data_IF_086515207378
#
_entry.id   IF_086515207378
#
_cell.length_a   1.000
_cell.length_b   1.000
_cell.length_c   1.000
_cell.angle_alpha   90.00
_cell.angle_beta   90.00
_cell.angle_gamma   90.00
#
_symmetry.space_group_name_H-M   'P 1'
#
loop_
_entity.id
_entity.type
_entity.pdbx_description
1 polymer ?
#
# COMPACT_ATOMS: atom_id res chain seq x y z
N UNK A 1 -7.36 21.81 -14.86
CA UNK A 1 -6.06 21.58 -13.72
C UNK A 1 -6.46 22.51 -12.71
N UNK A 2 -7.73 22.53 -11.07
CA UNK A 2 -7.03 23.56 -10.89
C UNK A 2 -6.51 24.19 -9.63
N UNK A 3 -6.08 25.42 -9.69
CA UNK A 3 -5.16 25.89 -8.77
C UNK A 3 -4.31 25.47 -7.65
N UNK A 4 -4.43 25.35 -6.69
CA UNK A 4 -4.55 25.51 -5.48
C UNK A 4 -3.68 26.50 -4.69
N UNK A 5 -4.23 27.82 -4.28
CA UNK A 5 -3.66 29.02 -3.58
C UNK A 5 -3.51 28.73 -2.54
N UNK A 6 -2.30 28.84 -1.60
CA UNK A 6 -2.35 28.87 -0.57
C UNK A 6 -2.47 30.29 -0.20
N UNK A 7 -3.47 30.61 0.39
CA UNK A 7 -3.70 31.68 1.68
C UNK A 7 -2.89 32.05 2.80
N UNK A 8 -1.92 33.52 2.98
CA UNK A 8 -1.39 33.55 3.79
C UNK A 8 -2.87 34.22 5.19
N UNK A 9 -2.52 33.33 6.05
CA UNK A 9 -3.11 34.25 7.45
C UNK A 9 -3.95 32.89 8.44
N UNK A 10 -4.40 32.64 10.16
CA UNK A 10 -4.81 32.33 10.73
C UNK A 10 -6.11 32.06 10.02
N UNK A 11 -6.72 31.02 9.99
CA UNK A 11 -8.44 30.55 9.86
C UNK A 11 -8.67 30.23 11.03
N UNK A 12 -9.50 31.40 11.57
CA UNK A 12 -10.34 31.26 12.90
C UNK A 12 -11.76 30.89 12.93
N UNK A 13 -12.10 30.35 11.71
CA UNK A 13 -13.53 30.06 11.43
C UNK A 13 -13.16 28.56 11.67
N UNK A 14 -13.65 27.67 12.74
CA UNK A 14 -13.98 26.52 12.69
C UNK A 14 -14.73 25.43 11.84
N UNK A 15 -15.74 26.21 11.39
CA UNK A 15 -17.19 25.67 10.80
C UNK A 15 -16.89 25.48 9.24
N UNK A 16 -15.39 25.79 8.77
CA UNK A 16 -15.29 25.90 7.79
C UNK A 16 -14.75 23.91 6.91
N UNK A 17 -15.01 23.79 6.11
CA UNK A 17 -14.79 22.18 5.55
C UNK A 17 -13.26 22.19 5.33
N UNK A 18 -12.47 21.37 6.20
CA UNK A 18 -10.75 21.27 5.82
C UNK A 18 -10.90 20.42 5.17
N UNK A 19 -9.98 21.38 3.41
CA UNK A 19 -9.64 21.00 2.26
C UNK A 19 -7.96 20.13 2.28
N UNK A 20 -8.49 18.35 2.18
CA UNK A 20 -7.08 18.13 2.26
C UNK A 20 -7.10 17.59 1.00
N UNK A 21 -5.61 16.89 0.66
CA UNK A 21 -5.18 16.67 -0.85
C UNK A 21 -5.68 15.37 -1.24
N UNK A 22 -6.50 14.52 -0.75
CA UNK A 22 -7.08 13.48 -1.39
C UNK A 22 -8.51 13.37 -0.25
N UNK A 23 -9.78 12.84 -0.94
CA UNK A 23 -11.08 12.71 -0.37
C UNK A 23 -10.98 11.65 0.83
N UNK A 24 -10.02 10.87 0.36
CA UNK A 24 -9.85 9.92 1.39
C UNK A 24 -9.91 10.22 2.88
N UNK A 25 -8.78 11.37 2.47
CA UNK A 25 -7.82 11.69 3.97
C UNK A 25 -8.58 12.22 5.32
N UNK A 26 -7.97 11.74 6.55
CA UNK A 26 -8.68 12.85 7.39
C UNK A 26 -8.33 13.34 8.53
N UNK A 27 -8.11 13.30 9.38
CA UNK A 27 -7.36 13.99 11.06
C UNK A 27 -6.48 12.53 11.15
N UNK A 28 -6.90 11.56 10.98
CA UNK A 28 -6.06 9.82 11.38
C UNK A 28 -5.23 9.46 10.40
N UNK A 29 -5.15 10.01 8.76
CA UNK A 29 -4.43 9.73 8.12
C UNK A 29 -3.21 9.48 8.18
N UNK A 30 -2.07 8.16 8.18
CA UNK A 30 -0.88 8.23 7.95
C UNK A 30 -0.14 8.17 7.10
N UNK A 31 -0.57 7.04 6.29
CA UNK A 31 -0.17 7.10 4.57
C UNK A 31 -0.81 7.00 3.72
N UNK A 32 -0.79 7.68 2.73
CA UNK A 32 -1.39 7.08 1.42
C UNK A 32 -0.06 7.47 0.35
N UNK A 33 -0.05 6.02 -0.64
CA UNK A 33 0.60 5.75 -1.57
C UNK A 33 -0.25 6.03 -2.97
N UNK A 34 -0.29 6.73 -3.37
CA UNK A 34 -1.13 7.34 -4.83
C UNK A 34 0.08 7.67 -5.94
N UNK A 35 0.55 6.68 -6.67
CA UNK A 35 1.95 7.05 -8.05
C UNK A 35 1.45 8.07 -9.15
N UNK A 36 -0.61 7.81 -9.18
CA UNK A 36 -0.77 8.99 -10.00
C UNK A 36 -1.73 10.22 -9.57
N UNK A 37 -1.36 10.24 -8.34
CA UNK A 37 -2.02 11.41 -7.28
C UNK A 37 -0.76 12.68 -7.78
N UNK A 38 -0.75 13.87 -7.95
CA UNK A 38 -0.12 15.20 -8.36
C UNK A 38 0.92 15.23 -7.06
N UNK A 39 0.69 14.92 -6.20
CA UNK A 39 2.02 15.28 -4.61
C UNK A 39 2.17 13.39 -4.24
N UNK A 40 2.08 12.31 -5.17
CA UNK A 40 2.06 11.07 -4.94
C UNK A 40 3.01 10.35 -5.96
N UNK A 41 3.33 11.34 -6.89
CA UNK A 41 4.50 11.23 -7.93
C UNK A 41 5.49 10.42 -7.44
N UNK A 42 6.59 9.51 -7.63
CA UNK A 42 6.94 8.61 -8.06
C UNK A 42 7.94 9.09 -9.06
N UNK A 43 8.95 9.30 -8.72
CA UNK A 43 9.82 9.78 -9.51
C UNK A 43 11.02 8.80 -10.21
N UNK A 44 11.05 7.19 -10.03
CA UNK A 44 11.78 5.93 -10.43
C UNK A 44 11.11 5.25 -9.08
N UNK A 45 11.57 3.88 -9.95
CA UNK A 45 11.32 2.31 -9.11
C UNK A 45 12.57 1.71 -8.76
N UNK A 46 13.82 2.73 -8.62
CA UNK A 46 14.98 2.24 -8.38
C UNK A 46 15.07 2.21 -7.03
N UNK A 47 16.20 1.31 -6.71
CA UNK A 47 16.38 1.26 -4.88
C UNK A 47 16.80 2.58 -4.44
N UNK A 48 16.55 3.17 -2.96
CA UNK A 48 16.73 4.31 -2.34
C UNK A 48 16.02 5.45 -2.86
N UNK A 49 14.74 5.14 -4.04
CA UNK A 49 13.79 6.18 -4.42
C UNK A 49 12.86 6.59 -3.02
N UNK A 50 12.62 8.07 -3.62
CA UNK A 50 11.83 8.69 -2.35
C UNK A 50 10.42 8.04 -2.88
N UNK A 51 9.69 7.89 -2.02
CA UNK A 51 8.00 7.59 -2.34
C UNK A 51 7.54 8.64 -1.49
N UNK A 52 6.72 9.54 -1.99
CA UNK A 52 6.09 10.86 -1.17
C UNK A 52 5.02 10.08 -0.40
N UNK A 53 4.42 10.38 0.54
CA UNK A 53 3.17 10.41 1.20
C UNK A 53 2.63 11.09 0.97
N UNK A 54 0.95 11.04 0.68
CA UNK A 54 0.27 12.12 -0.28
C UNK A 54 -0.44 12.76 1.34
N UNK A 55 -0.59 11.63 2.29
CA UNK A 55 -0.99 12.34 3.75
C UNK A 55 -0.06 12.86 4.55
N UNK A 56 1.02 13.45 3.92
CA UNK A 56 2.16 13.84 5.24
C UNK A 56 1.50 14.82 6.39
N UNK A 57 0.69 15.92 5.64
CA UNK A 57 0.27 16.47 6.26
C UNK A 57 -0.38 16.48 7.59
N UNK A 58 -1.58 15.09 7.17
CA UNK A 58 -2.00 14.94 8.50
C UNK A 58 -1.43 13.76 9.73
N UNK A 59 -0.55 12.88 8.99
CA UNK A 59 0.48 12.33 9.74
C UNK A 59 1.60 13.03 10.42
N UNK A 60 1.70 14.41 9.99
CA UNK A 60 2.88 15.21 10.70
C UNK A 60 2.00 15.85 11.93
N UNK A 61 0.64 16.00 11.57
CA UNK A 61 -0.05 16.33 12.27
C UNK A 61 0.22 15.70 14.26
N UNK A 62 -0.36 14.19 13.64
CA UNK A 62 -0.16 13.36 14.46
C UNK A 62 0.95 13.07 15.33
N UNK A 63 2.54 13.59 14.81
CA UNK A 63 3.95 13.62 14.60
C UNK A 63 4.95 14.47 15.09
N UNK A 64 4.19 15.73 15.97
CA UNK A 64 4.58 16.54 15.99
C UNK A 64 6.29 16.83 15.66
N UNK A 65 6.97 18.08 14.63
CA UNK A 65 8.44 17.57 14.55
C UNK A 65 8.53 16.47 13.16
N UNK A 66 8.01 15.69 12.82
CA UNK A 66 8.24 15.18 12.01
C UNK A 66 8.05 15.85 10.69
N UNK A 67 8.61 15.93 9.19
CA UNK A 67 8.55 16.24 8.50
C UNK A 67 8.11 15.54 6.86
N UNK A 68 7.87 15.98 5.52
CA UNK A 68 7.15 15.37 4.55
C UNK A 68 8.41 14.45 3.74
N UNK A 69 9.54 14.70 4.44
CA UNK A 69 10.61 13.43 4.13
C UNK A 69 10.67 12.78 5.06
N UNK A 70 10.25 12.71 6.21
CA UNK A 70 10.85 11.86 7.29
C UNK A 70 10.14 10.96 7.54
N UNK A 71 8.76 11.39 6.57
CA UNK A 71 7.48 10.24 6.70
C UNK A 71 7.20 10.08 5.24
N UNK A 72 8.11 9.75 4.44
CA UNK A 72 7.80 9.38 3.14
C UNK A 72 8.44 7.70 3.91
N UNK A 73 7.96 7.40 2.37
CA UNK A 73 8.53 5.84 2.30
C UNK A 73 9.70 5.85 1.14
N UNK A 74 10.56 4.80 1.11
CA UNK A 74 11.73 4.75 0.10
C UNK A 74 11.73 3.28 -0.17
N UNK A 75 11.78 3.05 -1.39
CA UNK A 75 12.00 1.85 -2.58
C UNK A 75 13.09 1.06 -2.01
N UNK A 76 12.55 -0.34 -2.04
CA UNK A 76 14.17 -1.02 -1.61
C UNK A 76 13.47 -2.64 -2.54
N UNK A 77 14.84 -2.79 -3.03
CA UNK A 77 14.58 -4.04 -3.95
C UNK A 77 15.44 -4.69 -4.07
N UNK A 78 15.66 -6.08 -4.72
CA UNK A 78 16.94 -7.08 -4.82
C UNK A 78 15.98 -7.55 -6.47
N UNK A 79 16.48 -6.80 -7.45
CA UNK A 79 16.22 -7.26 -8.75
C UNK A 79 17.02 -7.74 -9.29
N UNK A 80 16.78 -9.23 -10.28
CA UNK A 80 17.81 -10.09 -11.41
C UNK A 80 16.87 -9.73 -12.64
N UNK A 81 17.87 -9.42 -13.81
CA UNK A 81 17.33 -9.56 -15.47
C UNK A 81 16.80 -11.04 -15.15
N UNK A 82 16.04 -11.64 -16.04
CA UNK A 82 15.25 -12.76 -16.16
C UNK A 82 14.71 -13.27 -15.43
N UNK A 83 14.81 -12.64 -13.56
CA UNK A 83 14.25 -13.54 -13.01
C UNK A 83 12.81 -12.83 -12.49
N UNK A 84 12.88 -10.98 -12.29
CA UNK A 84 11.78 -9.88 -11.75
C UNK A 84 12.00 -8.89 -12.84
N UNK A 85 11.01 -8.36 -12.98
CA UNK A 85 11.11 -7.05 -13.93
C UNK A 85 9.94 -6.09 -12.97
N UNK A 86 10.23 -4.69 -13.41
CA UNK A 86 9.87 -4.05 -12.14
C UNK A 86 9.36 -2.44 -13.38
N UNK A 87 8.40 -1.90 -13.18
CA UNK A 87 7.97 -0.69 -14.27
C UNK A 87 7.09 0.62 -13.92
N UNK A 88 6.91 0.84 -14.22
CA UNK A 88 5.16 2.18 -14.20
C UNK A 88 5.13 1.81 -15.68
N UNK A 89 3.22 1.41 -15.39
CA UNK A 89 2.18 1.29 -16.11
C UNK A 89 2.03 2.50 -16.91
N UNK A 90 1.03 2.43 -18.10
CA UNK A 90 0.45 3.57 -19.03
C UNK A 90 0.12 4.61 -17.64
N UNK A 91 -0.60 3.85 -16.67
CA UNK A 91 -1.67 5.22 -15.91
C UNK A 91 -0.83 5.05 -14.55
N UNK A 92 0.51 4.88 -14.40
CA UNK A 92 1.42 5.03 -13.46
C UNK A 92 1.29 3.96 -12.09
N UNK A 93 1.06 2.97 -12.37
CA UNK A 93 0.87 1.80 -11.28
C UNK A 93 2.02 1.73 -11.29
N UNK A 94 2.75 0.74 -10.07
CA UNK A 94 3.94 -0.09 -10.44
C UNK A 94 3.56 -1.61 -11.12
N UNK A 95 3.82 -1.97 -11.79
CA UNK A 95 3.96 -3.20 -12.18
C UNK A 95 5.37 -4.07 -11.60
N UNK A 96 4.92 -5.76 -11.29
CA UNK A 96 5.80 -6.57 -10.49
C UNK A 96 5.63 -7.93 -11.22
N UNK A 97 6.33 -7.82 -12.63
CA UNK A 97 6.36 -9.03 -12.86
C UNK A 97 7.64 -10.17 -12.32
N UNK A 98 6.94 -10.71 -11.67
CA UNK A 98 8.12 -12.60 -11.23
C UNK A 98 7.87 -13.81 -12.44
N UNK A 99 9.29 -14.47 -12.62
CA UNK A 99 9.38 -15.26 -12.96
C UNK A 99 8.80 -16.44 -12.31
N UNK A 100 8.39 -17.13 -12.71
CA UNK A 100 7.93 -18.46 -12.49
C UNK A 100 8.98 -19.80 -13.00
N UNK A 101 10.00 -19.92 -12.83
CA UNK A 101 11.06 -21.02 -12.93
C UNK A 101 12.40 -20.02 -12.97
N UNK A 102 12.50 -18.76 -12.88
CA UNK A 102 14.00 -18.49 -13.25
C UNK A 102 14.49 -17.89 -12.14
N UNK A 103 13.92 -18.03 -10.85
CA UNK A 103 14.12 -17.25 -9.73
C UNK A 103 15.28 -18.03 -8.52
N UNK A 104 16.45 -17.48 -8.35
CA UNK A 104 17.65 -18.41 -7.75
C UNK A 104 17.62 -18.12 -6.38
N UNK A 105 16.97 -17.04 -6.12
CA UNK A 105 17.16 -16.08 -4.67
C UNK A 105 15.56 -15.12 -4.42
N UNK A 106 15.74 -14.61 -3.19
CA UNK A 106 14.67 -13.70 -2.95
C UNK A 106 14.91 -12.59 -3.74
N UNK A 107 13.91 -12.37 -5.04
CA UNK A 107 13.64 -11.30 -5.83
C UNK A 107 12.14 -10.39 -5.77
N UNK A 108 12.48 -9.61 -5.26
CA UNK A 108 11.71 -8.38 -4.93
C UNK A 108 11.50 -6.69 -5.27
N UNK A 109 10.69 -5.96 -4.97
CA UNK A 109 9.88 -4.67 -4.95
C UNK A 109 9.29 -4.38 -4.14
N UNK A 110 9.35 -3.27 -3.33
CA UNK A 110 8.68 -3.12 -2.25
C UNK A 110 8.96 -1.47 -1.64
N UNK A 111 7.82 -0.59 -1.32
CA UNK A 111 8.14 0.58 -0.59
C UNK A 111 8.23 0.42 0.84
N UNK A 112 9.03 0.49 1.14
CA UNK A 112 9.65 0.41 3.04
C UNK A 112 9.36 1.87 3.57
N UNK A 113 8.13 2.03 4.30
CA UNK A 113 7.61 3.08 5.21
C UNK A 113 8.70 3.34 6.02
N UNK A 114 8.42 4.66 6.36
CA UNK A 114 9.18 5.59 7.33
C UNK A 114 8.66 4.98 8.52
N UNK A 115 9.73 4.69 9.29
CA UNK A 115 10.15 3.93 10.42
C UNK A 115 9.15 4.78 11.54
N UNK A 116 8.73 6.13 11.63
CA UNK A 116 8.10 7.05 12.60
C UNK A 116 6.88 6.51 12.07
N UNK A 117 6.48 6.51 11.02
CA UNK A 117 4.19 5.50 11.06
C UNK A 117 4.83 4.32 11.81
N UNK A 118 5.61 3.13 11.88
CA UNK A 118 5.53 2.58 12.47
C UNK A 118 5.44 2.64 13.86
N UNK A 119 6.48 3.20 14.19
CA UNK A 119 6.71 3.44 15.29
C UNK A 119 5.38 4.32 16.41
N UNK A 120 4.72 5.08 15.87
CA UNK A 120 3.01 5.53 15.92
C UNK A 120 2.37 4.62 15.85
N UNK A 121 2.39 3.67 14.94
CA UNK A 121 1.23 2.62 14.96
C UNK A 121 1.36 1.50 16.27
N UNK A 122 2.46 1.12 16.64
CA UNK A 122 3.17 0.75 17.67
C UNK A 122 2.45 0.83 19.03
N UNK A 123 2.87 2.60 19.36
CA UNK A 123 3.00 3.44 20.50
C UNK A 123 1.47 3.28 20.83
N UNK A 124 0.35 3.43 19.60
CA UNK A 124 -0.66 3.23 19.86
C UNK A 124 -1.41 1.95 19.89
N UNK A 125 -0.41 1.27 19.27
CA UNK A 125 -0.88 -0.20 19.41
C UNK A 125 -2.42 -1.52 19.86
N UNK A 126 -2.00 -0.92 21.16
CA UNK A 126 -2.63 -1.01 22.64
C UNK A 126 -4.07 -0.22 22.19
N UNK A 127 -3.99 0.47 22.37
CA UNK A 127 -5.57 1.14 22.36
C UNK A 127 -6.48 2.26 21.26
N UNK A 128 -5.62 1.84 19.82
CA UNK A 128 -6.11 2.56 19.03
C UNK A 128 -6.75 1.33 17.75
N UNK A 129 -7.56 1.89 16.96
CA UNK A 129 -7.56 0.85 16.10
C UNK A 129 -7.19 1.68 14.45
N UNK A 130 -6.69 0.92 13.90
CA UNK A 130 -6.42 1.41 12.15
C UNK A 130 -6.82 0.53 11.36
N UNK A 131 -6.78 0.91 9.97
CA UNK A 131 -7.82 1.05 8.93
C UNK A 131 -6.40 0.38 7.68
N UNK A 132 -6.09 -0.40 7.16
CA UNK A 132 -5.04 -0.53 6.08
C UNK A 132 -6.27 -0.98 4.62
N UNK A 133 -5.71 -0.43 3.65
CA UNK A 133 -6.18 -1.00 2.15
C UNK A 133 -5.12 -0.87 1.17
N UNK A 134 -5.74 -1.36 0.03
CA UNK A 134 -4.71 -1.42 -0.87
C UNK A 134 -5.43 -1.75 -2.11
N UNK A 135 -4.99 -1.06 -3.33
CA UNK A 135 -5.52 -1.55 -4.78
C UNK A 135 -4.10 -2.40 -5.37
N UNK A 136 -4.87 -2.93 -5.90
CA UNK A 136 -3.40 -3.90 -6.83
C UNK A 136 -4.60 -4.55 -8.62
N UNK A 137 -3.65 -4.88 -9.10
CA UNK A 137 -4.15 -5.52 -10.49
C UNK A 137 -3.53 -7.16 -9.80
N UNK A 138 -4.13 -8.08 -10.31
CA UNK A 138 -3.77 -8.95 -10.55
C UNK A 138 -3.01 -9.51 -12.05
N UNK A 139 -1.86 -9.06 -12.88
CA UNK A 139 -1.44 -9.89 -14.14
C UNK A 139 -1.10 -10.99 -14.53
N UNK A 140 -0.38 -11.46 -13.55
CA UNK A 140 -0.58 -13.32 -13.87
C UNK A 140 -0.48 -14.21 -12.09
N UNK A 141 -1.09 -14.95 -12.41
CA UNK A 141 -1.20 -16.52 -11.05
C UNK A 141 0.32 -16.80 -11.41
N UNK A 142 0.86 -16.94 -9.79
CA UNK A 142 1.58 -17.66 -9.23
C UNK A 142 1.52 -19.39 -9.13
N UNK A 143 2.83 -20.19 -9.75
CA UNK A 143 2.49 -21.79 -9.25
C UNK A 143 2.28 -21.71 -7.32
N UNK A 144 2.24 -21.53 -6.99
CA UNK A 144 2.22 -21.72 -5.17
C UNK A 144 1.15 -20.97 -4.39
N UNK A 145 1.69 -21.10 -3.17
CA UNK A 145 0.95 -20.48 -1.97
C UNK A 145 1.57 -19.04 -2.52
N UNK A 146 0.50 -18.30 -3.13
CA UNK A 146 1.10 -16.72 -3.58
C UNK A 146 1.43 -15.65 -2.22
N UNK A 147 2.33 -15.38 -2.44
CA UNK A 147 2.68 -14.49 -1.24
C UNK A 147 2.59 -13.14 -1.40
N UNK A 148 2.09 -12.41 -0.29
CA UNK A 148 1.30 -11.38 -0.45
C UNK A 148 1.76 -10.37 -0.73
N UNK A 149 0.84 -8.80 -1.26
CA UNK A 149 1.47 -7.84 -1.71
C UNK A 149 2.03 -6.51 -1.05
N UNK A 150 0.96 -6.68 0.47
CA UNK A 150 1.27 -5.73 1.30
C UNK A 150 1.65 -6.38 2.90
N UNK A 151 2.81 -5.89 3.72
CA UNK A 151 3.07 -6.69 4.44
C UNK A 151 3.55 -5.49 5.89
N UNK A 152 2.39 -5.65 7.05
CA UNK A 152 3.56 -5.38 7.91
C UNK A 152 4.09 -6.73 8.91
N UNK A 153 5.56 -6.56 8.74
CA UNK A 153 6.24 -7.61 9.45
C UNK A 153 6.66 -7.44 11.37
N UNK A 154 7.26 -8.52 12.28
CA UNK A 154 7.57 -8.14 12.91
C UNK A 154 8.11 -9.61 13.56
N UNK A 155 9.44 -10.00 13.55
CA UNK A 155 10.07 -11.48 13.88
C UNK A 155 11.36 -11.06 14.72
N UNK A 156 11.52 -12.28 15.80
CA UNK A 156 10.87 -13.43 16.20
C UNK A 156 9.59 -13.63 17.27
N UNK A 157 8.02 -13.23 16.68
CA UNK A 157 6.97 -13.51 18.11
C UNK A 157 5.64 -13.12 17.45
N UNK A 158 5.58 -12.50 16.14
CA UNK A 158 4.16 -12.37 15.55
C UNK A 158 3.91 -10.52 15.86
N UNK A 159 3.60 -9.63 14.43
CA UNK A 159 2.64 -9.53 13.86
C UNK A 159 2.79 -9.67 12.27
N UNK A 160 1.79 -10.00 11.55
CA UNK A 160 1.67 -9.84 10.31
C UNK A 160 0.41 -9.03 9.89
N UNK A 161 0.24 -8.20 9.06
CA UNK A 161 -0.76 -7.74 8.61
C UNK A 161 -0.55 -7.74 6.87
N UNK A 162 -1.36 -8.95 6.29
CA UNK A 162 -1.25 -9.35 5.07
C UNK A 162 -3.09 -8.54 4.57
N UNK A 163 -3.26 -7.98 4.01
CA UNK A 163 -4.90 -7.67 3.47
C UNK A 163 -5.34 -8.57 2.55
N UNK A 164 -4.22 -8.81 1.62
CA UNK A 164 -4.76 -10.13 0.78
C UNK A 164 -4.73 -11.59 1.09
N UNK A 165 -4.20 -11.71 2.05
CA UNK A 165 -3.45 -12.86 2.10
C UNK A 165 -4.66 -13.95 3.32
N UNK A 166 -6.03 -13.24 3.28
CA UNK A 166 -6.97 -13.41 4.23
C UNK A 166 -6.23 -13.98 5.75
N UNK A 167 -5.21 -14.11 6.42
CA UNK A 167 -4.06 -14.95 7.67
C UNK A 167 -3.69 -13.87 8.76
N UNK A 168 -4.49 -14.02 9.98
CA UNK A 168 -3.61 -13.63 11.16
C UNK A 168 -3.29 -12.20 11.43
N UNK A 169 -3.51 -11.07 11.37
CA UNK A 169 -3.61 -9.90 12.62
C UNK A 169 -3.89 -10.03 13.55
N UNK A 170 -3.14 -9.79 14.99
CA UNK A 170 -3.47 -10.52 15.98
C UNK A 170 -4.77 -9.08 15.99
N UNK A 171 -6.01 -8.95 16.78
CA UNK A 171 -6.86 -8.09 17.29
C UNK A 171 -7.49 -7.29 15.60
N UNK A 172 -7.67 -8.27 14.42
CA UNK A 172 -8.46 -8.50 13.09
C UNK A 172 -9.66 -8.03 13.69
N UNK A 173 -10.74 -7.33 12.82
CA UNK A 173 -12.24 -7.02 13.88
C UNK A 173 -12.63 -7.33 11.89
N UNK A 174 -12.43 -7.07 11.26
CA UNK A 174 -13.04 -6.54 9.12
C UNK A 174 -12.40 -6.91 8.46
N UNK A 175 -12.62 -7.10 7.75
CA UNK A 175 -11.73 -7.12 5.94
C UNK A 175 -13.32 -7.19 4.98
N UNK A 176 -12.16 -6.55 3.85
CA UNK A 176 -12.51 -7.26 2.54
C UNK A 176 -11.78 -7.89 1.61
N UNK A 177 -12.19 -8.89 0.67
CA UNK A 177 -11.01 -9.03 -0.45
C UNK A 177 -12.30 -8.88 -1.67
N UNK A 178 -12.46 -7.99 -2.41
CA UNK A 178 -12.86 -8.33 -3.78
C UNK A 178 -12.23 -9.25 -4.93
N UNK A 179 -12.79 -10.35 -5.65
CA UNK A 179 -12.53 -10.73 -6.65
C UNK A 179 -11.42 -11.75 -6.64
N UNK A 180 -11.36 -12.64 -5.14
CA UNK A 180 -10.86 -13.50 -4.77
C UNK A 180 -11.76 -15.10 -5.44
N UNK A 181 -12.25 -14.80 -6.63
CA UNK A 181 -12.86 -15.59 -7.63
C UNK A 181 -11.74 -16.53 -8.04
N UNK A 182 -11.35 -17.80 -7.65
CA UNK A 182 -10.78 -19.06 -8.43
C UNK A 182 -9.72 -18.84 -9.23
N UNK A 183 -8.80 -17.15 -9.47
CA UNK A 183 -7.84 -17.62 -10.44
C UNK A 183 -8.15 -17.12 -12.02
N UNK A 184 -9.38 -16.28 -12.22
CA UNK A 184 -9.27 -15.34 -13.13
C UNK A 184 -7.76 -14.63 -12.98
N UNK A 185 -7.19 -14.40 -13.83
CA UNK A 185 -6.47 -12.96 -14.74
C UNK A 185 -6.34 -12.81 -15.92
N UNK A 186 -6.22 -11.96 -16.46
CA UNK A 186 -5.90 -10.50 -15.36
C UNK A 186 -7.43 -9.95 -14.88
N UNK A 187 -7.31 -9.05 -13.68
CA UNK A 187 -8.09 -8.50 -12.62
C UNK A 187 -7.43 -7.97 -11.88
N UNK A 188 -8.51 -6.68 -11.18
CA UNK A 188 -8.84 -5.98 -10.23
C UNK A 188 -9.33 -6.03 -9.24
N UNK A 189 -8.10 -6.08 -8.06
CA UNK A 189 -8.63 -6.10 -6.46
C UNK A 189 -8.67 -5.12 -5.88
N UNK A 190 -9.21 -4.80 -4.84
CA UNK A 190 -9.22 -4.03 -3.49
C UNK A 190 -9.06 -4.98 -2.36
N UNK A 191 -8.77 -4.84 -1.25
CA UNK A 191 -8.34 -4.96 -0.09
C UNK A 191 -8.25 -4.28 1.12
N UNK A 192 -9.05 -4.62 2.19
CA UNK A 192 -8.82 -3.92 3.47
C UNK A 192 -8.89 -5.06 4.73
N UNK A 193 -8.25 -4.39 5.48
CA UNK A 193 -8.75 -4.58 6.97
C UNK A 193 -8.70 -4.23 8.00
N UNK A 194 -9.20 -3.71 9.35
CA UNK A 194 -9.11 -2.63 10.11
C UNK A 194 -7.99 -4.19 11.35
N UNK A 195 -7.42 -3.58 12.42
CA UNK A 195 -6.52 -4.16 13.07
C UNK A 195 -6.93 -2.97 14.94
N UNK A 196 -6.80 -4.16 15.24
CA UNK A 196 -6.49 -3.29 17.04
C UNK A 196 -5.80 -4.28 17.59
N UNK A 197 -4.27 -4.07 18.49
CA UNK A 197 -3.72 -4.13 19.25
C UNK A 197 -2.29 -5.19 18.41
N UNK A 198 -2.04 -3.54 17.93
CA UNK A 198 -0.88 -3.73 17.28
C UNK A 198 0.66 -3.61 18.38
N UNK A 199 1.05 -4.93 18.67
CA UNK A 199 2.16 -5.53 19.73
C UNK A 199 3.52 -5.64 18.87
N UNK A 200 4.73 -5.43 19.91
CA UNK A 200 5.76 -6.28 19.33
C UNK A 200 6.55 -4.60 19.02
N UNK A 201 7.67 -5.31 17.98
CA UNK A 201 8.56 -3.57 17.62
C UNK A 201 9.11 -3.92 16.17
N UNK A 202 7.78 -4.06 15.34
CA UNK A 202 7.89 -4.38 13.85
C UNK A 202 9.07 -3.23 13.26
N UNK A 203 9.87 -3.81 12.35
CA UNK A 203 11.15 -3.01 11.76
C UNK A 203 11.24 -2.54 10.67
N UNK A 204 9.66 -3.29 9.84
CA UNK A 204 10.11 -3.30 8.79
C UNK A 204 8.03 -3.19 8.57
N UNK A 205 7.71 -2.03 7.79
CA UNK A 205 6.23 -2.28 6.69
C UNK A 205 6.39 -1.80 5.36
N UNK A 206 6.13 -2.87 4.25
CA UNK A 206 6.88 -2.90 3.29
C UNK A 206 5.50 -3.32 2.29
N UNK A 207 5.61 -2.59 1.33
CA UNK A 207 4.28 -2.52 0.71
C UNK A 207 5.21 -2.61 -1.35
N UNK A 208 4.39 -3.78 -1.77
CA UNK A 208 4.54 -4.24 -3.21
C UNK A 208 4.79 -5.91 -3.55
N UNK A 209 5.80 -6.45 -4.05
CA UNK A 209 5.55 -8.18 -4.59
C UNK A 209 7.08 -8.76 -4.78
N UNK A 210 6.88 -9.68 -5.13
CA UNK A 210 8.04 -10.85 -5.00
C UNK A 210 8.53 -11.53 -3.93
N UNK A 211 9.55 -12.13 -3.76
CA UNK A 211 9.44 -13.09 -2.68
C UNK A 211 10.62 -12.16 -1.39
N UNK A 212 9.64 -12.08 -0.45
CA UNK A 212 10.20 -11.28 0.76
C UNK A 212 11.38 -12.10 1.58
N UNK A 213 12.15 -11.64 2.21
CA UNK A 213 13.17 -12.54 2.88
C UNK A 213 12.71 -13.10 4.25
N UNK A 214 11.07 -12.87 4.60
CA UNK A 214 10.85 -14.05 5.30
C UNK A 214 10.17 -15.49 5.06
N UNK A 215 10.11 -15.19 3.43
CA UNK A 215 9.61 -16.05 2.50
C UNK A 215 10.52 -16.66 1.80
N UNK A 216 12.21 -16.22 2.21
CA UNK A 216 13.20 -17.48 2.22
C UNK A 216 13.16 -18.81 2.16
N UNK A 217 13.40 -19.42 0.72
CA UNK A 217 13.08 -20.86 0.22
C UNK A 217 12.85 -21.52 -0.60
N UNK A 218 13.06 -22.41 -1.21
CA UNK A 218 12.23 -23.25 -2.30
C UNK A 218 10.77 -23.68 -2.35
N UNK A 219 10.31 -23.60 -1.27
CA UNK A 219 9.02 -23.18 -0.97
C UNK A 219 7.73 -22.23 -1.77
N UNK A 220 8.68 -21.31 -1.77
CA UNK A 220 8.09 -19.58 -2.24
C UNK A 220 8.96 -19.13 -3.49
N UNK A 221 9.58 -19.50 -4.00
CA UNK A 221 10.66 -19.36 -5.23
C UNK A 221 9.47 -19.93 -5.85
N UNK A 222 9.61 -18.79 -7.12
CA UNK A 222 8.66 -19.01 -8.87
C UNK A 222 7.46 -19.45 -8.40
N UNK A 223 7.03 -19.09 -7.24
CA UNK A 223 5.62 -19.27 -6.60
C UNK A 223 4.77 -17.62 -6.86
N UNK A 224 5.23 -16.39 -7.35
CA UNK A 224 4.83 -15.15 -7.06
C UNK A 224 3.75 -14.79 -7.93
N UNK A 225 2.91 -13.79 -7.85
CA UNK A 225 2.30 -13.76 -7.97
C UNK A 225 2.85 -12.06 -9.34
N UNK A 226 2.28 -11.90 -10.41
CA UNK A 226 2.82 -10.54 -11.18
C UNK A 226 1.48 -9.79 -10.85
N UNK A 227 1.88 -8.68 -10.21
CA UNK A 227 0.84 -7.66 -9.65
C UNK A 227 1.51 -6.00 -10.27
N UNK A 228 0.06 -5.10 -10.27
CA UNK A 228 0.44 -3.48 -10.34
C UNK A 228 -0.14 -3.10 -8.75
N UNK A 229 0.63 -2.52 -8.28
CA UNK A 229 -0.19 -1.53 -7.36
C UNK A 229 -0.47 -0.24 -7.58
N UNK A 230 -1.54 -0.18 -7.26
CA UNK A 230 -2.38 1.51 -7.41
C UNK A 230 -2.58 1.93 -6.57
N UNK A 231 -2.48 1.94 -5.24
CA UNK A 231 -2.68 2.80 -4.52
C UNK A 231 -2.43 1.77 -2.56
N UNK A 232 -2.15 2.49 -1.97
CA UNK A 232 -2.03 1.57 -0.93
C UNK A 232 -2.40 2.93 0.56
N UNK A 233 -3.29 2.46 1.58
CA UNK A 233 -3.32 3.49 2.30
C UNK A 233 -3.87 3.00 4.39
N UNK A 234 -3.35 4.14 4.64
CA UNK A 234 -3.36 3.45 6.65
C UNK A 234 -4.15 4.88 6.87
N UNK A 235 -4.64 4.24 8.14
CA UNK A 235 -5.43 5.59 9.28
C UNK A 235 -5.86 4.94 10.54
N UNK A 236 -5.07 5.86 11.44
CA UNK A 236 -6.14 5.74 12.91
C UNK A 236 -7.09 6.14 12.82
N UNK A 237 -8.04 5.04 12.92
CA UNK A 237 -9.47 5.08 13.33
C UNK A 237 -10.21 5.67 14.50
N UNK A 238 -9.68 5.75 15.58
CA UNK A 238 -9.50 6.34 16.40
C UNK A 238 -9.25 7.54 16.52
N UNK A 239 -8.21 7.94 15.82
CA UNK A 239 -8.05 9.70 15.65
C UNK A 239 -9.26 10.19 14.88
N UNK A 240 -9.30 9.22 13.96
CA UNK A 240 -10.54 9.75 13.08
C UNK A 240 -11.99 9.93 13.02
N UNK A 241 -12.14 9.16 14.07
CA UNK A 241 -13.64 9.06 14.66
C UNK A 241 -14.46 8.30 13.29
N UNK A 242 -13.69 7.88 12.89
CA UNK A 242 -14.15 6.99 11.34
C UNK A 242 -14.59 5.55 11.96
N UNK A 243 -15.44 4.81 11.85
CA UNK A 243 -15.83 3.58 11.76
C UNK A 243 -15.04 2.91 10.55
N UNK A 244 -14.63 1.87 10.35
CA UNK A 244 -14.11 0.69 9.42
C UNK A 244 -14.82 0.60 8.28
N UNK A 245 -16.66 0.70 8.73
CA UNK A 245 -16.95 0.49 6.89
C UNK A 245 -17.12 1.80 7.12
N UNK A 246 -17.39 3.25 7.70
CA UNK A 246 -17.52 4.65 6.65
C UNK A 246 -15.85 4.40 5.88
N UNK A 247 -14.56 4.11 6.38
CA UNK A 247 -13.88 4.30 5.77
C UNK A 247 -13.70 3.27 4.44
N UNK A 248 -14.33 1.91 4.43
CA UNK A 248 -14.41 0.90 3.78
C UNK A 248 -15.21 0.95 2.56
N UNK A 249 -16.71 2.06 2.81
CA UNK A 249 -17.44 2.30 1.86
C UNK A 249 -16.83 3.39 0.74
N UNK A 250 -16.16 4.42 1.54
CA UNK A 250 -15.65 5.77 1.06
C UNK A 250 -14.06 5.05 -0.05
N UNK A 251 -13.61 4.43 0.51
CA UNK A 251 -12.18 3.58 -0.29
C UNK A 251 -12.99 2.76 -1.61
N UNK A 252 -14.12 2.38 -1.20
CA UNK A 252 -14.42 1.06 -2.22
C UNK A 252 -15.52 1.94 -3.59
N UNK A 253 -15.65 2.38 -3.13
CA UNK A 253 -16.34 3.69 -3.62
C UNK A 253 -15.33 4.59 -4.66
N UNK A 254 -14.31 5.16 -4.29
CA UNK A 254 -12.94 5.16 -4.62
C UNK A 254 -12.16 4.33 -5.89
N UNK A 255 -12.47 3.04 -5.23
CA UNK A 255 -11.97 2.40 -6.20
C UNK A 255 -12.59 1.92 -7.64
N UNK A 256 -13.97 1.56 -6.70
CA UNK A 256 -14.93 1.59 -8.11
C UNK A 256 -14.78 2.45 -9.34
N UNK A 257 -14.73 4.07 -8.81
CA UNK A 257 -14.97 5.09 -9.80
C UNK A 257 -13.38 4.95 -10.32
N UNK A 258 -12.06 4.41 -9.74
CA UNK A 258 -10.96 4.34 -10.58
C UNK A 258 -11.02 3.36 -11.68
N UNK A 259 -11.68 2.37 -11.92
CA UNK A 259 -11.26 1.61 -12.67
C UNK A 259 -12.70 1.42 -13.63
N UNK A 260 -13.73 1.98 -13.06
CA UNK A 260 -15.07 2.37 -14.40
C UNK A 260 -14.15 3.35 -15.49
N UNK A 261 -15.46 2.90 -16.50
CA UNK A 261 -14.97 3.71 -17.90
C UNK A 261 -15.05 5.08 -17.62
N UNK A 262 -13.28 5.27 -18.24
CA UNK A 262 -13.52 6.44 -17.85
C UNK A 262 -12.60 7.17 -16.51
N UNK A 263 -12.53 6.11 -15.82
CA UNK A 263 -11.74 6.47 -14.78
C UNK A 263 -10.22 6.20 -14.97
N UNK A 264 -9.23 6.75 -13.65
CA UNK A 264 -7.77 6.71 -14.10
C UNK A 264 -6.83 5.78 -14.16
N UNK A 265 -7.43 4.66 -13.87
CA UNK A 265 -6.61 3.26 -14.22
C UNK A 265 -7.40 2.41 -15.31
N UNK A 266 -8.68 3.12 -15.42
CA UNK A 266 -9.22 2.36 -16.50
C UNK A 266 -8.63 2.05 -17.82
N UNK A 267 -8.49 1.09 -18.51
CA UNK A 267 -7.65 0.43 -19.38
C UNK A 267 -6.44 0.62 -19.44
N UNK A 268 -5.64 0.59 -18.24
CA UNK A 268 -4.04 0.50 -18.06
C UNK A 268 -3.65 -0.43 -19.07
N UNK A 269 -2.28 0.10 -19.41
CA UNK A 269 -1.55 -1.21 -20.49
C UNK A 269 -0.16 -0.82 -19.49
N UNK A 270 0.50 -2.45 -19.77
CA UNK A 270 1.62 -2.62 -19.31
C UNK A 270 2.43 -3.82 -20.43
N UNK A 271 3.74 -4.58 -19.53
CA UNK A 271 4.24 -5.39 -20.18
C UNK A 271 3.35 -6.25 -19.58
N UNK A 272 3.42 -7.28 -20.75
CA UNK A 272 2.76 -8.53 -20.68
C UNK A 272 3.58 -9.93 -20.04
N UNK A 273 3.06 -10.18 -18.76
CA UNK A 273 3.63 -11.05 -17.58
C UNK A 273 4.61 -11.94 -18.56
N UNK A 274 4.32 -12.80 -19.64
CA UNK A 274 4.79 -14.19 -20.30
C UNK A 274 6.36 -13.34 -20.81
N UNK A 275 6.66 -12.19 -20.79
CA UNK A 275 8.04 -11.51 -20.99
C UNK A 275 8.85 -12.14 -20.27
N UNK A 276 8.73 -12.83 -18.85
CA UNK A 276 9.41 -12.85 -18.10
C UNK A 276 9.13 -14.60 -18.09
N UNK A 277 10.02 -16.05 -17.98
CA UNK A 277 9.06 -17.52 -18.03
C UNK A 277 8.74 -17.92 -16.42
#
# INVERSE_FOLDING_TARGET
MGSKTVLSGAFTDTSLPIIRNDALLSKGSLFLFDPSHSMGAVEGIAAGAVVPNVAWLEAAALMPGETQSSLAGEVFHNLAAGEILVERTAKKGVHIINSLVNQTADRNWHIKLSSKIAAYMVANGATHKFYVSSWFGRTRKGAGPAGSTFHLFNNPGNMFIAPDEGLNGIGRLSFRATNDNGGVVPHHRFTNTDINGVTGSPTTFQLGGGMLSNYTGATYRNKQNSIILYRAYIEDLTVSGRSYAEVDALDYAMYQAAFAVGGRYHGDTHTDPSTLP
#
